data_IF_107180114021
#
_entry.id   IF_107180114021
#
_cell.length_a   1.000
_cell.length_b   1.000
_cell.length_c   1.000
_cell.angle_alpha   90.00
_cell.angle_beta   90.00
_cell.angle_gamma   90.00
#
_symmetry.space_group_name_H-M   'P 1'
#
loop_
_entity.id
_entity.type
_entity.pdbx_description
1 polymer ?
#
# COMPACT_ATOMS: atom_id res chain seq x y z
N UNK A 1 -0.17 -11.52 9.85
CA UNK A 1 0.46 -11.51 8.37
C UNK A 1 1.71 -10.10 9.68
N UNK A 2 3.09 -10.79 9.23
CA UNK A 2 3.83 -9.99 9.95
C UNK A 2 4.97 -9.25 8.98
N UNK A 3 4.27 -8.55 8.35
CA UNK A 3 5.61 -7.00 6.95
C UNK A 3 5.37 -5.81 7.71
N UNK A 4 6.81 -5.63 7.37
CA UNK A 4 6.71 -4.36 7.83
C UNK A 4 6.39 -2.91 6.77
N UNK A 5 5.71 -3.52 5.68
CA UNK A 5 5.13 -2.79 4.30
C UNK A 5 4.12 -3.40 3.48
N UNK A 6 2.95 -3.84 4.40
CA UNK A 6 1.91 -4.47 3.99
C UNK A 6 0.98 -4.08 2.64
N UNK A 7 1.32 -2.24 2.78
CA UNK A 7 1.03 -1.88 1.26
C UNK A 7 1.78 -1.63 0.41
N UNK A 8 3.27 -1.77 0.67
CA UNK A 8 4.00 -2.21 -0.81
C UNK A 8 4.40 -3.27 -1.27
N UNK A 9 3.86 -4.16 -0.21
CA UNK A 9 3.81 -5.75 -0.91
C UNK A 9 3.32 -6.43 -1.87
N UNK A 10 1.68 -5.09 -1.07
CA UNK A 10 0.40 -6.08 -1.54
C UNK A 10 0.42 -5.25 -3.38
N UNK A 11 0.87 -4.07 -3.37
CA UNK A 11 0.88 -3.52 -4.85
C UNK A 11 2.18 -4.05 -5.68
N UNK A 12 2.99 -4.41 -5.38
CA UNK A 12 4.55 -5.18 -6.01
C UNK A 12 3.99 -5.62 -7.40
N UNK A 13 2.71 -6.52 -7.30
CA UNK A 13 1.98 -7.09 -8.20
C UNK A 13 1.68 -5.99 -9.81
N UNK A 14 1.20 -5.05 -9.30
CA UNK A 14 0.73 -3.84 -9.76
C UNK A 14 2.47 -2.79 -10.50
N UNK A 15 3.43 -2.60 -9.77
CA UNK A 15 4.72 -2.41 -9.89
C UNK A 15 5.10 -3.13 -11.03
N UNK A 16 5.20 -4.55 -10.48
CA UNK A 16 5.30 -5.24 -11.62
C UNK A 16 5.18 -4.99 -13.52
N UNK A 17 3.71 -4.96 -13.72
CA UNK A 17 2.75 -4.59 -14.65
C UNK A 17 3.26 -3.22 -15.31
N UNK A 18 3.41 -2.05 -14.27
CA UNK A 18 3.46 -1.04 -14.91
C UNK A 18 4.12 -0.53 -16.31
N UNK A 19 5.17 -1.20 -16.72
CA UNK A 19 5.70 -1.59 -17.82
C UNK A 19 5.13 -1.53 -19.25
N UNK A 20 3.90 -2.08 -18.81
CA UNK A 20 3.32 -2.35 -19.99
C UNK A 20 2.29 -1.53 -19.88
N UNK A 21 2.00 -0.69 -19.53
CA UNK A 21 0.70 0.52 -19.69
C UNK A 21 1.91 1.82 -19.84
N UNK A 22 3.17 1.56 -19.89
CA UNK A 22 3.68 2.85 -20.57
C UNK A 22 3.56 2.90 -22.01
N UNK A 23 3.15 1.98 -22.82
CA UNK A 23 2.94 2.16 -24.18
C UNK A 23 1.32 2.53 -24.53
N UNK A 24 0.21 3.21 -23.55
CA UNK A 24 -1.07 3.04 -24.00
C UNK A 24 -1.32 4.58 -24.90
N UNK A 25 -0.66 5.04 -25.30
CA UNK A 25 -0.87 6.04 -26.64
C UNK A 25 -1.77 7.58 -25.88
N UNK A 26 -2.10 7.61 -24.70
CA UNK A 26 -2.88 8.32 -24.16
C UNK A 26 -2.55 8.06 -22.89
N UNK A 27 -2.59 9.58 -21.98
CA UNK A 27 -2.40 9.36 -20.44
C UNK A 27 -4.02 8.43 -19.79
N UNK A 28 -4.91 9.17 -20.73
CA UNK A 28 -6.08 8.64 -20.05
C UNK A 28 -6.21 6.91 -20.19
N UNK A 29 -5.96 6.53 -21.31
CA UNK A 29 -5.58 4.85 -21.65
C UNK A 29 -4.83 4.30 -20.55
N UNK A 30 -3.45 5.15 -20.31
CA UNK A 30 -2.25 4.26 -19.38
C UNK A 30 -3.45 4.76 -17.80
N UNK A 31 -3.84 4.97 -17.71
CA UNK A 31 -5.13 5.57 -16.62
C UNK A 31 -5.93 4.07 -15.47
N UNK A 32 -6.51 4.16 -17.31
CA UNK A 32 -7.35 3.10 -17.51
C UNK A 32 -6.77 1.64 -17.59
N UNK A 33 -5.94 1.42 -17.79
CA UNK A 33 -5.27 0.00 -17.73
C UNK A 33 -4.54 0.11 -16.15
N UNK A 34 -4.15 1.16 -15.59
CA UNK A 34 -3.88 1.16 -14.62
C UNK A 34 -4.38 0.37 -13.43
N UNK A 35 -5.74 0.95 -14.00
CA UNK A 35 -7.46 0.86 -12.72
C UNK A 35 -7.29 -0.48 -13.10
N UNK A 36 -7.54 -0.97 -14.17
CA UNK A 36 -7.69 -2.84 -14.32
C UNK A 36 -7.10 -3.67 -13.81
N UNK A 37 -5.66 -2.99 -14.04
CA UNK A 37 -4.66 -3.71 -13.00
C UNK A 37 -4.52 -4.39 -11.62
N UNK A 38 -5.18 -2.27 -11.10
CA UNK A 38 -5.68 -2.86 -9.53
C UNK A 38 -6.74 -4.04 -9.57
N UNK A 39 -7.51 -3.30 -10.45
CA UNK A 39 -9.03 -4.29 -10.33
C UNK A 39 -8.57 -5.56 -9.95
N UNK A 40 -8.10 -5.68 -11.17
CA UNK A 40 -7.52 -7.24 -11.11
C UNK A 40 -6.83 -8.21 -9.89
N UNK A 41 -5.71 -7.52 -9.59
CA UNK A 41 -5.01 -7.29 -8.18
C UNK A 41 -5.86 -7.54 -7.16
N UNK A 42 -6.60 -7.06 -7.31
CA UNK A 42 -7.57 -6.83 -5.69
C UNK A 42 -8.78 -7.81 -5.25
N UNK A 43 -8.58 -8.67 -6.48
CA UNK A 43 -9.13 -10.20 -6.13
C UNK A 43 -8.39 -11.34 -5.29
N UNK A 44 -7.13 -11.06 -5.24
CA UNK A 44 -6.42 -11.78 -4.58
C UNK A 44 -5.91 -11.24 -3.93
N UNK A 45 -6.26 -10.05 -2.86
CA UNK A 45 -5.66 -9.36 -1.98
C UNK A 45 -6.48 -10.11 -0.35
N UNK A 46 -5.77 -10.60 0.57
CA UNK A 46 -5.80 -10.79 1.91
C UNK A 46 -6.92 -9.48 2.25
N UNK A 47 -7.99 -9.77 3.35
CA UNK A 47 -8.70 -8.60 4.18
C UNK A 47 -7.71 -8.48 5.29
N UNK A 48 -7.24 -7.02 5.54
CA UNK A 48 -6.33 -6.68 6.68
C UNK A 48 -6.83 -7.06 7.89
N UNK A 49 -6.36 -7.76 9.17
CA UNK A 49 -6.84 -8.48 10.11
C UNK A 49 -7.34 -7.25 11.08
N UNK A 50 -7.03 -6.32 11.20
CA UNK A 50 -7.27 -5.04 12.10
C UNK A 50 -7.71 -3.30 11.86
N UNK A 51 -8.62 -3.53 10.61
CA UNK A 51 -8.79 -2.30 9.30
C UNK A 51 -8.96 -1.21 10.51
N UNK A 52 -9.10 -1.54 11.66
CA UNK A 52 -9.97 -0.04 12.36
C UNK A 52 -8.27 0.87 12.59
N UNK A 53 -7.00 0.07 12.64
CA UNK A 53 -5.86 0.73 12.68
C UNK A 53 -5.69 1.50 11.32
N UNK A 54 -6.49 1.36 10.52
CA UNK A 54 -5.66 1.95 9.23
C UNK A 54 -5.74 3.77 9.19
N UNK A 55 -6.60 4.03 10.57
CA UNK A 55 -6.85 5.50 10.45
C UNK A 55 -5.03 6.46 10.89
N UNK A 56 -4.84 5.52 11.93
CA UNK A 56 -3.54 6.05 12.54
C UNK A 56 -2.43 5.60 11.50
N UNK A 57 -2.45 4.73 10.12
CA UNK A 57 -1.73 4.54 9.49
C UNK A 57 -1.25 5.57 8.63
N UNK A 58 -2.79 6.16 8.22
CA UNK A 58 -3.19 7.15 7.17
C UNK A 58 -2.77 8.47 8.32
N UNK A 59 -2.57 8.55 9.46
CA UNK A 59 -2.19 9.84 10.51
C UNK A 59 -0.61 9.75 10.44
N UNK A 60 0.03 8.80 9.58
CA UNK A 60 1.56 8.95 9.99
C UNK A 60 1.86 8.11 10.74
N UNK A 61 1.07 7.09 11.65
CA UNK A 61 1.60 6.90 13.10
C UNK A 61 2.73 5.47 12.64
N UNK A 62 3.55 5.77 13.21
CA UNK A 62 4.73 3.77 12.83
C UNK A 62 4.42 3.14 13.50
N UNK A 63 4.30 1.93 12.80
CA UNK A 63 4.12 0.70 13.36
C UNK A 63 5.06 -0.04 13.03
N UNK A 64 5.93 -0.80 14.00
CA UNK A 64 7.15 -1.84 13.77
C UNK A 64 6.84 -3.58 14.26
N UNK A 65 7.17 -4.48 12.81
CA UNK A 65 6.17 -5.46 12.92
C UNK A 65 5.18 -5.98 13.25
N UNK A 66 4.26 -4.84 13.23
CA UNK A 66 2.76 -5.00 13.35
C UNK A 66 2.40 -4.45 14.79
N UNK A 67 2.94 -3.87 15.42
CA UNK A 67 3.19 -3.33 16.87
C UNK A 67 3.15 -1.72 16.87
N UNK A 68 2.54 -0.97 17.10
CA UNK A 68 2.44 0.62 17.09
C UNK A 68 3.72 0.89 18.00
N UNK A 69 4.69 1.63 17.62
CA UNK A 69 5.75 2.29 18.30
C UNK A 69 5.30 3.66 18.77
N UNK A 70 4.99 3.93 19.89
CA UNK A 70 4.90 4.90 20.67
C UNK A 70 6.09 5.99 20.51
N UNK A 71 5.72 6.91 20.27
CA UNK A 71 7.53 7.87 20.50
C UNK A 71 7.30 8.45 21.77
N UNK A 72 8.56 7.65 22.14
CA UNK A 72 9.42 7.60 23.07
C UNK A 72 9.44 9.22 23.68
N UNK A 73 8.84 9.75 24.58
CA UNK A 73 9.12 11.30 25.31
C UNK A 73 10.54 11.36 25.54
N UNK A 74 11.42 11.83 24.05
CA UNK A 74 12.89 11.95 24.08
C UNK A 74 13.10 13.11 23.42
N UNK A 75 12.46 14.63 23.90
CA UNK A 75 12.93 15.63 23.81
C UNK A 75 12.55 16.37 25.25
N UNK A 76 13.02 16.35 26.03
CA UNK A 76 13.32 17.22 27.24
C UNK A 76 14.67 17.77 26.81
N UNK A 77 14.67 18.90 26.96
CA UNK A 77 16.45 19.86 26.80
C UNK A 77 15.79 20.64 26.18
#
# INVERSE_FOLDING_TARGET
MRTTNPIESTFATVRLRTKVTRGAGSAAAALAMVFKLVESAQQRWRAVNAPHLVALVRAGVRFERGHLVERSESHAA
#
